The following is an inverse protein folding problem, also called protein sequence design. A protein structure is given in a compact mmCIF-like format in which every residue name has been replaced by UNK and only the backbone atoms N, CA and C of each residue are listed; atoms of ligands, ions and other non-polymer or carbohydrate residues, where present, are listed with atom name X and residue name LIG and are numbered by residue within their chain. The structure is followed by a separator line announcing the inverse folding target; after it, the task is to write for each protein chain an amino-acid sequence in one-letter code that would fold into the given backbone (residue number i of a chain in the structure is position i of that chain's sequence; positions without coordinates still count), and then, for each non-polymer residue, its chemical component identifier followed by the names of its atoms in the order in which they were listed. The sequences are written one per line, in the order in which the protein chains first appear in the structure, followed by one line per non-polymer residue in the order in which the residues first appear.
data_IF_428399251472
#
_entry.id   IF_428399251472
#
_cell.length_a   1.000
_cell.length_b   1.000
_cell.length_c   1.000
_cell.angle_alpha   90.00
_cell.angle_beta   90.00
_cell.angle_gamma   90.00
#
_symmetry.space_group_name_H-M   'P 1'
#
loop_
_entity.id
_entity.type
_entity.pdbx_description
1 polymer ?
#
# COMPACT_ATOMS: atom_id res chain seq x y z
N UNK A 1 -3.64 8.28 19.31
CA UNK A 1 -3.01 8.94 18.55
C UNK A 1 -1.59 9.90 19.61
N UNK A 2 -1.82 10.28 20.36
CA UNK A 2 -1.06 11.07 21.61
C UNK A 2 -0.08 10.00 21.56
N UNK A 3 -0.28 8.92 22.09
CA UNK A 3 1.01 7.54 22.03
C UNK A 3 1.73 7.01 20.75
N UNK A 4 0.74 7.13 19.50
CA UNK A 4 1.15 6.78 18.31
C UNK A 4 2.38 7.74 17.91
N UNK A 5 2.51 9.20 18.81
CA UNK A 5 3.28 10.19 17.91
C UNK A 5 4.22 10.14 18.85
N UNK A 6 4.39 9.91 19.95
CA UNK A 6 5.40 9.31 21.09
C UNK A 6 6.65 8.51 20.70
N UNK A 7 6.11 7.40 20.66
CA UNK A 7 6.49 6.28 19.86
C UNK A 7 7.86 6.62 18.81
N UNK A 8 9.42 6.19 19.39
CA UNK A 8 10.15 6.21 18.42
C UNK A 8 10.24 5.36 17.00
N UNK A 9 8.69 4.80 17.17
CA UNK A 9 9.12 4.05 15.80
C UNK A 9 8.17 5.18 14.51
N UNK A 10 7.49 6.27 15.11
CA UNK A 10 7.05 7.29 14.43
C UNK A 10 8.06 7.81 14.36
N UNK A 11 9.18 8.40 14.84
CA UNK A 11 10.19 9.04 14.15
C UNK A 11 11.14 8.51 13.28
N UNK A 12 11.05 7.31 13.62
CA UNK A 12 12.15 5.87 12.58
C UNK A 12 11.02 6.09 11.31
N UNK A 13 9.86 6.55 11.08
CA UNK A 13 9.34 6.52 9.95
C UNK A 13 9.26 7.18 9.41
N UNK A 14 9.04 8.96 9.91
CA UNK A 14 9.63 10.07 9.52
C UNK A 14 10.84 9.90 8.87
N UNK A 15 11.83 9.74 9.48
CA UNK A 15 12.92 9.35 8.73
C UNK A 15 13.61 8.30 7.86
N UNK A 16 12.46 7.59 7.69
CA UNK A 16 13.03 6.83 6.72
C UNK A 16 12.03 6.87 5.76
N UNK A 17 10.68 7.53 5.43
CA UNK A 17 10.36 8.26 4.20
C UNK A 17 10.81 9.44 3.95
N UNK A 18 11.02 10.21 5.28
CA UNK A 18 12.03 11.81 4.30
C UNK A 18 13.22 11.94 4.44
N UNK A 19 13.91 10.60 4.70
CA UNK A 19 15.12 10.40 4.43
C UNK A 19 15.21 9.57 2.84
N UNK A 20 14.33 9.11 2.35
CA UNK A 20 13.95 8.15 1.19
C UNK A 20 13.58 9.60 0.46
N UNK A 21 12.94 10.56 0.98
CA UNK A 21 12.09 12.12 0.04
C UNK A 21 13.68 12.58 -0.30
N UNK A 22 14.62 13.17 0.36
CA UNK A 22 15.99 13.80 0.79
C UNK A 22 17.21 13.17 -0.87
N UNK A 23 17.01 11.53 -0.62
CA UNK A 23 17.73 10.98 -1.78
C UNK A 23 16.70 11.04 -2.85
N UNK A 24 15.62 10.94 -2.92
CA UNK A 24 14.84 11.32 -4.09
C UNK A 24 14.95 12.23 -5.02
N UNK A 25 15.12 13.67 -3.72
CA UNK A 25 15.76 15.09 -4.33
C UNK A 25 16.89 14.87 -4.68
N UNK A 26 18.15 14.53 -3.96
CA UNK A 26 19.50 14.28 -4.18
C UNK A 26 19.78 13.82 -5.79
N UNK A 27 18.64 12.63 -5.91
CA UNK A 27 19.44 11.82 -7.31
C UNK A 27 18.22 12.41 -8.50
N UNK A 28 16.88 12.96 -8.25
CA UNK A 28 16.07 13.81 -9.07
C UNK A 28 16.66 14.90 -9.71
N UNK A 29 17.74 15.82 -9.08
CA UNK A 29 18.26 16.63 -9.65
C UNK A 29 19.78 16.61 -10.88
N UNK A 30 20.16 15.28 -10.83
CA UNK A 30 21.51 15.32 -11.58
C UNK A 30 21.63 14.55 -13.30
N UNK A 31 21.01 14.30 -13.88
CA UNK A 31 20.97 14.01 -15.15
C UNK A 31 19.82 14.01 -15.85
N UNK A 32 20.04 15.14 -16.94
CA UNK A 32 19.60 15.06 -18.45
C UNK A 32 18.22 15.54 -18.90
N UNK A 33 18.34 16.79 -19.55
CA UNK A 33 17.40 17.21 -20.22
C UNK A 33 17.37 16.79 -21.86
N UNK A 34 17.55 15.43 -22.20
CA UNK A 34 17.59 14.73 -23.27
C UNK A 34 15.82 13.98 -23.24
N UNK A 35 15.19 13.62 -22.79
CA UNK A 35 14.07 12.99 -23.35
C UNK A 35 12.72 13.78 -22.99
N UNK A 36 12.65 15.11 -22.70
CA UNK A 36 11.41 15.22 -23.08
C UNK A 36 10.41 14.80 -21.97
N UNK A 37 10.34 14.36 -20.48
CA UNK A 37 9.91 14.43 -19.61
C UNK A 37 10.32 15.24 -18.43
N UNK A 38 9.28 16.16 -18.12
CA UNK A 38 9.18 16.96 -17.39
C UNK A 38 9.54 16.43 -15.76
N UNK A 39 10.62 17.20 -14.82
CA UNK A 39 11.15 16.83 -13.80
C UNK A 39 10.32 16.26 -13.01
N UNK A 40 8.80 16.54 -13.02
CA UNK A 40 8.26 16.30 -11.70
C UNK A 40 7.62 14.82 -11.96
N UNK A 41 7.57 14.20 -13.08
CA UNK A 41 7.20 12.78 -13.48
C UNK A 41 8.01 12.09 -13.04
N UNK A 42 9.48 12.42 -12.60
CA UNK A 42 10.66 11.03 -12.86
C UNK A 42 10.32 10.94 -11.34
N UNK A 43 10.19 12.28 -10.52
CA UNK A 43 10.06 12.27 -9.07
C UNK A 43 9.06 11.34 -8.51
N UNK A 44 7.73 11.66 -9.01
CA UNK A 44 7.10 11.41 -8.82
C UNK A 44 6.97 9.81 -9.16
N UNK A 45 6.92 9.40 -9.92
CA UNK A 45 7.59 7.70 -10.52
C UNK A 45 8.32 7.16 -9.51
N UNK A 46 9.36 7.93 -9.28
CA UNK A 46 10.21 7.30 -8.02
C UNK A 46 9.48 7.15 -6.47
N UNK A 47 8.79 8.06 -6.52
CA UNK A 47 8.30 7.95 -4.70
C UNK A 47 6.96 6.69 -5.23
N UNK A 48 6.15 6.69 -6.39
CA UNK A 48 5.14 5.53 -6.47
C UNK A 48 6.01 4.27 -6.27
N UNK A 49 7.60 4.10 -6.80
CA UNK A 49 8.13 2.96 -7.11
C UNK A 49 8.73 2.62 -5.56
N UNK A 50 8.97 3.84 -4.24
CA UNK A 50 8.91 3.80 -3.18
C UNK A 50 7.89 3.28 -2.50
N UNK A 51 6.81 4.18 -2.59
CA UNK A 51 5.35 3.20 -1.85
C UNK A 51 5.02 2.18 -2.20
N UNK A 52 5.09 1.72 -3.67
CA UNK A 52 5.26 0.14 -3.51
C UNK A 52 5.78 -0.63 -2.61
N UNK A 53 6.97 -0.49 -2.86
CA UNK A 53 8.09 -1.46 -1.85
C UNK A 53 7.83 -1.14 -0.43
N UNK A 54 7.91 -0.06 0.44
CA UNK A 54 8.06 0.73 1.26
C UNK A 54 6.72 0.77 2.41
N UNK A 55 5.72 0.91 1.53
CA UNK A 55 4.46 1.11 2.32
C UNK A 55 3.75 -0.22 2.69
N UNK A 56 3.20 -0.94 1.75
CA UNK A 56 2.84 -2.28 2.29
C UNK A 56 3.75 -2.60 3.41
N UNK A 57 4.79 -3.40 3.57
CA UNK A 57 5.72 -3.47 4.29
C UNK A 57 5.05 -3.05 5.99
N UNK A 58 5.43 -1.48 5.97
CA UNK A 58 5.46 -0.45 6.93
C UNK A 58 3.82 -1.04 7.42
N UNK A 59 2.90 -0.85 6.69
CA UNK A 59 1.51 -1.47 7.06
C UNK A 59 1.38 -2.71 8.05
N UNK A 60 2.13 -3.29 7.06
CA UNK A 60 1.98 -4.52 8.23
C UNK A 60 2.31 -5.02 9.45
N UNK A 61 3.78 -4.98 9.23
CA UNK A 61 4.65 -4.38 10.45
C UNK A 61 4.07 -3.84 11.83
N UNK A 62 3.51 -2.54 10.85
CA UNK A 62 2.80 -2.17 12.10
C UNK A 62 1.33 -2.16 12.80
N UNK A 63 0.61 -3.34 11.83
CA UNK A 63 -0.58 -3.47 12.06
C UNK A 63 -0.65 -4.70 12.53
N UNK A 64 0.34 -5.72 12.12
CA UNK A 64 -0.03 -7.14 12.98
C UNK A 64 0.00 -7.23 14.16
N UNK A 65 1.06 -6.43 15.16
CA UNK A 65 1.37 -6.58 16.40
C UNK A 65 0.27 -6.31 17.36
N UNK A 66 -0.60 -5.41 16.45
CA UNK A 66 -1.54 -4.54 17.18
C UNK A 66 -2.99 -5.42 17.83
N UNK A 67 -3.76 -6.19 16.97
CA UNK A 67 -4.21 -7.17 18.09
C UNK A 67 -3.94 -8.21 18.53
N UNK A 68 -2.43 -9.10 18.37
CA UNK A 68 -1.64 -10.07 18.71
C UNK A 68 -0.85 -10.18 20.08
N UNK A 69 -0.62 -8.54 19.65
CA UNK A 69 0.18 -7.82 20.93
C UNK A 69 -0.12 -7.65 21.88
N UNK A 70 -1.61 -7.18 22.25
CA UNK A 70 -2.41 -6.96 23.29
C UNK A 70 -2.97 -8.65 23.78
N UNK A 71 -2.91 -9.64 22.51
CA UNK A 71 -3.52 -10.84 23.20
C UNK A 71 -1.89 -11.75 24.14
N UNK A 72 -1.25 -11.45 23.57
CA UNK A 72 0.21 -11.46 24.18
C UNK A 72 0.38 -11.02 25.53
N UNK A 73 -0.04 -9.97 26.07
CA UNK A 73 0.56 -9.42 27.68
C UNK A 73 -0.65 -9.77 28.04
N UNK A 74 -1.67 -10.27 27.88
CA UNK A 74 -3.47 -10.52 28.60
C UNK A 74 -3.66 -9.10 28.75
N UNK A 75 -3.32 -7.54 28.33
CA UNK A 75 -3.95 -6.37 28.54
C UNK A 75 -5.18 -6.63 27.58
N UNK A 76 -5.71 -7.38 27.14
CA UNK A 76 -6.97 -7.71 26.35
C UNK A 76 -7.77 -7.98 27.27
N UNK A 77 -7.50 -8.91 28.52
CA UNK A 77 -8.45 -9.21 29.77
C UNK A 77 -8.77 -7.74 30.50
N UNK A 78 -7.77 -7.36 30.78
CA UNK A 78 -7.98 -5.86 31.27
C UNK A 78 -9.17 -5.08 30.61
N UNK A 79 -8.92 -4.85 29.57
CA UNK A 79 -9.83 -4.05 28.76
C UNK A 79 -11.52 -5.04 28.10
N UNK A 80 -11.19 -5.62 28.64
CA UNK A 80 -12.74 -6.82 28.45
C UNK A 80 -13.14 -6.61 30.06
N UNK A 81 -12.63 -6.38 30.99
CA UNK A 81 -13.28 -5.83 32.50
C UNK A 81 -13.52 -4.42 32.34
N UNK A 82 -13.62 -3.70 31.32
CA UNK A 82 -14.24 -2.00 30.72
C UNK A 82 -15.27 -2.26 30.52
N UNK A 83 -16.29 -1.42 30.08
CA UNK A 83 -17.55 -1.76 29.50
C UNK A 83 -17.55 -1.26 27.66
N UNK A 84 -16.15 -2.13 27.27
CA UNK A 84 -16.04 -1.37 25.69
C UNK A 84 -16.34 -2.52 25.15
N UNK A 85 -17.10 -2.53 24.04
CA UNK A 85 -17.40 -3.18 22.98
C UNK A 85 -16.35 -3.75 22.10
N UNK A 86 -16.06 -5.01 21.45
CA UNK A 86 -15.03 -5.14 21.03
C UNK A 86 -15.14 -5.01 19.21
N UNK A 87 -16.45 -4.37 19.21
CA UNK A 87 -16.13 -3.38 17.91
C UNK A 87 -15.70 -2.41 17.92
N UNK A 88 -15.83 -1.74 18.78
CA UNK A 88 -15.42 -0.27 19.16
C UNK A 88 -13.73 -0.32 19.26
N UNK A 89 -13.51 -1.64 19.68
CA UNK A 89 -11.70 -1.45 20.20
C UNK A 89 -11.03 -1.96 18.89
N UNK A 90 -11.60 -2.66 17.96
CA UNK A 90 -11.32 -3.42 16.48
C UNK A 90 -11.43 -2.41 15.78
N UNK A 91 -12.35 -1.95 15.76
CA UNK A 91 -12.64 -1.00 14.60
C UNK A 91 -11.73 0.93 15.10
N UNK A 92 -11.39 1.02 16.01
CA UNK A 92 -10.92 1.88 16.77
C UNK A 92 -9.73 1.88 16.31
N UNK A 93 -9.04 0.96 16.68
CA UNK A 93 -7.59 0.57 16.50
C UNK A 93 -7.10 0.37 14.76
N UNK A 94 -8.29 -0.32 13.76
CA UNK A 94 -8.06 0.09 12.48
C UNK A 94 -8.15 1.41 12.08
N UNK A 95 -8.88 2.36 12.31
CA UNK A 95 -9.04 3.71 11.87
C UNK A 95 -7.45 4.17 12.10
N UNK A 96 -7.36 4.08 13.76
CA UNK A 96 -6.39 4.61 14.63
C UNK A 96 -4.82 4.46 13.66
N UNK A 97 -4.65 3.38 13.64
CA UNK A 97 -3.46 2.75 12.35
C UNK A 97 -3.31 3.41 10.85
N UNK A 98 -5.33 3.35 10.17
CA UNK A 98 -5.10 4.33 8.73
C UNK A 98 -4.57 5.76 9.16
N UNK A 99 -5.06 6.41 10.44
CA UNK A 99 -4.19 8.06 10.09
C UNK A 99 -2.94 7.89 10.30
N UNK A 100 -2.49 7.06 11.33
CA UNK A 100 -1.20 6.97 11.54
C UNK A 100 -0.10 6.68 10.68
N UNK A 101 -0.92 5.54 9.30
CA UNK A 101 0.04 5.39 8.34
C UNK A 101 -0.70 6.70 7.16
N UNK A 102 -1.49 7.24 6.73
CA UNK A 102 -2.21 8.02 5.61
C UNK A 102 -1.73 9.49 5.63
N UNK A 103 -1.73 9.88 7.26
CA UNK A 103 -1.27 11.30 7.91
C UNK A 103 0.60 11.47 7.02
N UNK A 104 1.36 10.78 7.61
CA UNK A 104 2.93 11.13 6.70
C UNK A 104 2.85 10.86 4.99
N UNK A 105 2.13 9.99 4.87
CA UNK A 105 2.20 9.32 3.51
C UNK A 105 1.90 10.38 2.68
N UNK A 106 0.82 11.48 2.91
CA UNK A 106 0.17 12.25 2.51
C UNK A 106 1.20 13.10 2.50
N UNK A 107 1.73 13.76 3.48
CA UNK A 107 2.64 14.84 3.97
C UNK A 107 3.63 14.64 2.70
N UNK A 108 4.45 13.66 2.90
CA UNK A 108 5.91 13.30 1.79
C UNK A 108 5.09 13.33 0.25
N UNK A 109 4.01 12.68 -0.41
CA UNK A 109 3.46 13.36 -1.51
C UNK A 109 3.43 14.78 -1.44
N UNK A 110 2.81 15.30 -0.51
CA UNK A 110 2.57 17.01 -0.76
C UNK A 110 3.65 17.91 -0.80
N UNK A 111 4.77 17.39 -0.47
CA UNK A 111 5.96 17.57 0.02
C UNK A 111 6.44 17.65 -1.46
N UNK A 112 6.32 16.46 -2.16
CA UNK A 112 6.84 16.29 -3.25
C UNK A 112 5.83 17.28 -4.44
N UNK A 113 4.75 17.16 -4.33
CA UNK A 113 4.16 18.15 -4.85
C UNK A 113 4.68 19.99 -4.88
N UNK A 114 4.90 20.21 -3.19
CA UNK A 114 5.16 21.87 -3.39
C UNK A 114 6.26 21.60 -4.29
N UNK A 115 7.59 21.03 -3.93
CA UNK A 115 8.68 21.10 -4.18
C UNK A 115 8.79 20.76 -6.62
N UNK A 116 7.59 20.28 -6.63
CA UNK A 116 7.75 20.24 -8.43
C UNK A 116 6.96 21.56 -9.10
N UNK A 117 5.60 21.95 -8.22
CA UNK A 117 5.97 23.38 -7.85
C UNK A 117 6.15 24.59 -8.23
N UNK A 118 7.10 24.47 -7.03
CA UNK A 118 8.73 25.69 -7.03
C UNK A 118 9.43 25.79 -7.64
N UNK A 119 9.27 24.45 -9.05
CA UNK A 119 10.20 24.34 -10.44
C UNK A 119 9.30 25.05 -11.27
N UNK A 120 8.09 25.18 -11.09
CA UNK A 120 7.33 25.82 -12.60
C UNK A 120 6.98 24.53 -13.39
N UNK A 121 6.67 23.77 -12.47
CA UNK A 121 6.33 22.44 -13.90
C UNK A 121 4.58 22.11 -13.69
N UNK A 122 3.98 22.04 -14.90
CA UNK A 122 2.46 21.72 -15.21
C UNK A 122 2.42 20.16 -14.06
N UNK A 123 1.44 20.84 -12.92
CA UNK A 123 0.53 19.67 -12.43
C UNK A 123 -0.83 19.74 -12.48
N UNK A 124 -1.41 18.48 -13.28
CA UNK A 124 -2.48 18.45 -13.39
C UNK A 124 -3.34 18.07 -11.67
N UNK A 125 -4.06 19.02 -11.25
CA UNK A 125 -5.11 18.46 -10.22
C UNK A 125 -6.01 17.22 -10.12
N UNK A 126 -6.29 16.91 -11.16
CA UNK A 126 -7.15 15.42 -11.19
C UNK A 126 -6.46 14.52 -10.85
N UNK A 127 -5.15 14.49 -11.57
CA UNK A 127 -4.10 13.31 -11.37
C UNK A 127 -3.52 12.94 -9.85
N UNK A 128 -3.80 14.07 -9.37
CA UNK A 128 -3.16 14.33 -7.88
C UNK A 128 -4.25 13.82 -6.71
N UNK A 129 -5.55 14.36 -6.95
CA UNK A 129 -6.72 13.48 -6.20
C UNK A 129 -6.98 12.56 -6.83
N UNK A 130 -6.63 11.53 -7.96
CA UNK A 130 -7.11 10.38 -7.64
C UNK A 130 -5.68 9.81 -7.44
N UNK A 131 -4.52 9.43 -7.31
CA UNK A 131 -3.83 9.41 -6.53
C UNK A 131 -3.56 9.14 -5.37
N UNK A 132 -4.25 10.07 -4.93
CA UNK A 132 -4.26 10.27 -3.18
C UNK A 132 -5.45 9.10 -2.85
N UNK A 133 -6.96 9.09 -3.49
CA UNK A 133 -7.44 7.96 -3.48
C UNK A 133 -7.10 6.37 -3.89
N UNK A 134 -5.88 6.83 -5.22
CA UNK A 134 -5.47 5.29 -4.78
C UNK A 134 -4.21 4.98 -3.91
N UNK A 135 -3.37 5.89 -3.18
CA UNK A 135 -3.15 5.79 -1.99
C UNK A 135 -3.95 4.76 -0.43
N UNK A 136 -5.46 5.99 -0.35
CA UNK A 136 -5.92 4.83 0.46
C UNK A 136 -6.73 3.94 0.20
N UNK A 137 -6.56 3.63 -1.04
CA UNK A 137 -7.30 2.12 -1.37
C UNK A 137 -6.63 1.35 -0.98
N UNK A 138 -4.96 1.59 -1.23
CA UNK A 138 -3.93 0.42 -0.76
C UNK A 138 -3.49 0.43 0.43
N UNK A 139 -3.78 1.83 1.12
CA UNK A 139 -3.42 1.72 2.78
C UNK A 139 -4.90 0.25 3.22
N UNK A 140 -5.69 0.93 2.96
CA UNK A 140 -6.87 0.02 3.41
C UNK A 140 -6.59 -1.29 2.81
N UNK A 141 -5.97 -1.72 1.91
CA UNK A 141 -6.11 -3.16 1.42
C UNK A 141 -4.68 -3.84 2.98
N UNK A 142 -3.77 -3.48 2.92
CA UNK A 142 -2.99 -3.76 3.30
C UNK A 142 -3.16 -3.53 5.01
N UNK A 143 -3.78 -2.40 5.33
CA UNK A 143 -4.05 -2.48 7.01
C UNK A 143 -5.44 -3.74 7.16
N UNK A 144 -6.70 -4.00 6.47
CA UNK A 144 -7.21 -4.97 6.14
C UNK A 144 -6.54 -6.36 6.18
N UNK A 145 -5.55 -6.56 5.77
CA UNK A 145 -4.31 -8.04 5.68
C UNK A 145 -3.76 -8.06 7.01
N UNK A 146 -3.18 -7.03 7.21
CA UNK A 146 -2.57 -6.70 8.83
C UNK A 146 -2.83 -7.01 9.52
N UNK A 147 -4.78 -6.60 9.98
CA UNK A 147 -5.62 -6.96 10.80
C UNK A 147 -6.21 -8.55 10.53
N UNK A 148 -6.06 -9.08 9.72
CA UNK A 148 -6.39 -10.28 9.78
C UNK A 148 -4.97 -11.63 9.97
N UNK A 149 -3.98 -11.07 9.71
CA UNK A 149 -3.09 -11.84 10.03
C UNK A 149 -2.98 -12.00 12.07
N UNK A 150 -3.27 -10.71 12.09
CA UNK A 150 -2.89 -10.04 13.63
C UNK A 150 -4.06 -11.25 14.40
N UNK A 151 -5.13 -11.10 13.65
CA UNK A 151 -6.37 -12.07 14.16
C UNK A 151 -5.90 -13.66 14.18
N UNK A 152 -5.60 -14.30 13.46
CA UNK A 152 -5.07 -15.14 13.03
C UNK A 152 -3.95 -16.00 14.06
N UNK A 153 -2.92 -15.08 13.98
CA UNK A 153 -1.58 -15.54 14.47
C UNK A 153 -2.19 -15.60 15.97
N UNK A 154 -1.63 -16.94 16.84
CA UNK A 154 -1.04 -16.74 18.21
C UNK A 154 -0.27 -16.13 18.77
N UNK A 155 1.20 -15.49 18.31
CA UNK A 155 2.18 -15.23 19.08
C UNK A 155 2.79 -13.83 17.84
N UNK A 156 3.03 -13.12 18.31
CA UNK A 156 3.94 -11.57 17.75
C UNK A 156 4.58 -11.92 16.37
N UNK A 157 5.57 -13.18 16.41
CA UNK A 157 6.76 -13.70 15.39
C UNK A 157 5.99 -14.30 14.32
N UNK A 158 5.33 -15.59 14.73
CA UNK A 158 4.40 -15.91 14.05
C UNK A 158 3.96 -14.67 13.02
N UNK A 159 3.14 -13.67 13.35
CA UNK A 159 2.42 -12.48 12.74
C UNK A 159 3.06 -11.81 11.97
N UNK A 160 4.02 -11.69 12.29
CA UNK A 160 5.50 -11.28 11.23
C UNK A 160 6.06 -11.67 10.66
N UNK A 161 6.46 -13.42 11.28
CA UNK A 161 6.68 -13.98 9.82
C UNK A 161 5.62 -14.26 8.73
N UNK A 162 4.37 -14.29 8.93
CA UNK A 162 3.20 -13.99 8.05
C UNK A 162 3.08 -13.01 7.02
N UNK A 163 3.26 -11.81 7.61
CA UNK A 163 3.18 -10.63 7.23
C UNK A 163 4.37 -10.42 6.30
N UNK A 164 5.46 -10.62 6.40
CA UNK A 164 6.75 -11.01 5.77
C UNK A 164 6.67 -11.41 4.27
N UNK A 165 6.01 -12.75 4.84
CA UNK A 165 5.68 -13.89 3.44
C UNK A 165 4.72 -13.17 2.60
N UNK A 166 3.40 -13.00 3.46
CA UNK A 166 2.01 -12.60 2.05
C UNK A 166 2.96 -11.31 1.40
N UNK A 167 3.78 -10.07 2.14
CA UNK A 167 4.48 -9.09 1.39
C UNK A 167 5.17 -9.40 0.11
N UNK A 168 5.77 -10.60 0.42
CA UNK A 168 6.96 -11.11 -0.28
C UNK A 168 6.30 -11.80 -1.60
N UNK A 169 5.24 -12.49 -1.24
CA UNK A 169 4.84 -13.18 -2.43
C UNK A 169 3.97 -12.14 -2.99
N UNK A 170 3.18 -11.10 -2.44
CA UNK A 170 2.79 -9.65 -3.19
C UNK A 170 3.68 -9.38 -4.34
N UNK A 171 4.65 -9.18 -3.57
CA UNK A 171 5.87 -8.06 -4.40
C UNK A 171 6.49 -8.72 -5.21
N UNK A 172 7.12 -9.99 -5.10
CA UNK A 172 8.05 -10.75 -6.00
C UNK A 172 7.68 -11.53 -6.82
N UNK A 173 6.94 -12.76 -6.29
CA UNK A 173 6.47 -14.36 -6.88
C UNK A 173 5.07 -14.11 -7.90
N UNK A 174 4.78 -13.20 -7.58
CA UNK A 174 3.55 -12.84 -8.89
C UNK A 174 4.35 -12.26 -9.94
N UNK A 175 5.36 -11.30 -9.63
CA UNK A 175 6.00 -10.49 -11.01
C UNK A 175 7.22 -11.54 -12.02
N UNK A 176 7.77 -12.72 -10.77
CA UNK A 176 8.85 -13.40 -11.58
C UNK A 176 7.89 -15.03 -12.07
N UNK A 177 6.73 -15.07 -11.14
CA UNK A 177 5.99 -16.12 -12.02
C UNK A 177 5.04 -15.59 -13.91
N UNK A 178 5.01 -14.32 -13.80
CA UNK A 178 4.22 -13.64 -14.73
C UNK A 178 5.72 -13.63 -15.66
N UNK A 179 6.53 -13.24 -15.60
CA UNK A 179 7.94 -13.24 -16.47
C UNK A 179 8.15 -14.52 -17.38
N UNK A 180 8.13 -15.66 -16.56
CA UNK A 180 8.37 -17.20 -16.63
C UNK A 180 7.01 -17.56 -17.88
N UNK A 181 5.50 -17.03 -17.50
CA UNK A 181 4.96 -17.55 -18.02
C UNK A 181 4.92 -16.52 -19.48
N UNK A 182 5.01 -15.45 -19.95
CA UNK A 182 5.14 -15.11 -21.07
C UNK A 182 6.60 -15.37 -21.62
N UNK A 183 7.89 -15.67 -21.39
CA UNK A 183 8.46 -16.18 -22.05
C UNK A 183 8.50 -17.81 -22.49
N UNK A 184 7.58 -18.55 -21.81
CA UNK A 184 7.24 -19.93 -22.12
C UNK A 184 6.34 -19.62 -23.91
N UNK A 185 5.27 -18.35 -24.20
CA UNK A 185 4.69 -18.17 -25.06
C UNK A 185 2.99 -19.47 -24.65
N UNK A 186 3.24 -20.54 -23.17
CA UNK A 186 2.58 -21.23 -22.96
C UNK A 186 0.97 -20.94 -22.46
N UNK A 187 0.70 -19.81 -22.46
CA UNK A 187 -0.47 -19.12 -21.26
C UNK A 187 -1.24 -18.39 -22.37
N UNK A 188 -2.39 -18.04 -22.38
CA UNK A 188 -3.61 -17.28 -23.13
C UNK A 188 -3.16 -16.18 -22.02
N UNK A 189 -3.23 -14.55 -22.96
CA UNK A 189 -3.01 -13.30 -22.61
C UNK A 189 -4.21 -12.65 -21.20
N UNK A 190 -5.56 -13.83 -21.62
CA UNK A 190 -6.61 -13.28 -20.31
C UNK A 190 -6.16 -14.18 -19.04
N UNK A 191 -5.52 -15.02 -18.77
CA UNK A 191 -5.02 -15.48 -17.84
C UNK A 191 -3.88 -14.97 -17.13
N UNK A 192 -3.05 -14.50 -18.05
CA UNK A 192 -2.12 -13.54 -17.13
C UNK A 192 -3.00 -12.20 -16.81
N UNK A 193 -3.42 -12.00 -17.33
CA UNK A 193 -4.53 -10.54 -17.05
C UNK A 193 -4.77 -10.79 -15.72
N UNK A 194 -5.78 -11.84 -15.60
CA UNK A 194 -6.68 -12.38 -14.62
C UNK A 194 -5.74 -12.63 -13.38
N UNK A 195 -4.04 -12.99 -13.35
CA UNK A 195 -3.00 -13.44 -12.11
C UNK A 195 -2.88 -12.04 -11.76
N UNK A 196 -2.74 -10.40 -12.72
CA UNK A 196 -2.23 -9.62 -12.39
C UNK A 196 -2.81 -8.70 -11.32
N UNK A 197 -4.20 -8.88 -12.11
CA UNK A 197 -5.32 -8.09 -11.58
C UNK A 197 -5.97 -8.44 -10.60
N UNK A 198 -5.29 -10.05 -9.56
CA UNK A 198 -5.65 -10.06 -8.57
C UNK A 198 -4.67 -9.61 -7.45
N UNK A 199 -3.67 -9.22 -8.44
CA UNK A 199 -2.72 -8.79 -7.10
C UNK A 199 -2.47 -6.95 -6.76
N UNK A 200 -2.74 -6.76 -5.13
CA UNK A 200 -3.80 -5.47 -5.18
C UNK A 200 -2.23 -4.59 -5.60
N UNK A 201 -1.49 -4.72 -5.42
CA UNK A 201 0.37 -4.28 -5.31
C UNK A 201 0.56 -4.18 -7.41
N UNK A 202 0.16 -5.04 -7.88
CA UNK A 202 0.24 -4.79 -9.06
C UNK A 202 -0.84 -3.56 -9.85
N UNK A 203 -1.95 -3.87 -9.15
CA UNK A 203 -2.99 -3.44 -9.74
C UNK A 203 -2.73 -1.90 -9.59
N UNK A 204 -2.19 -1.27 -8.16
CA UNK A 204 -1.77 -0.28 -7.90
C UNK A 204 -0.32 0.47 -8.87
N UNK A 205 0.38 -0.78 -9.19
CA UNK A 205 1.00 0.08 -9.47
C UNK A 205 1.15 0.78 -11.21
N UNK A 206 0.25 -0.52 -11.74
CA UNK A 206 0.24 -0.31 -13.12
C UNK A 206 -0.96 1.27 -13.51
N UNK A 207 -1.55 1.02 -12.37
CA UNK A 207 -2.72 2.52 -11.84
C UNK A 207 -1.82 4.18 -11.97
N UNK A 208 -1.14 3.78 -10.98
CA UNK A 208 0.01 5.14 -10.71
C UNK A 208 0.73 5.39 -12.20
N UNK A 209 1.25 3.78 -13.08
CA UNK A 209 2.65 4.46 -13.84
C UNK A 209 1.68 5.31 -15.20
N UNK A 210 0.53 4.65 -15.29
CA UNK A 210 -0.57 5.06 -16.07
C UNK A 210 -1.24 6.99 -16.30
N UNK A 211 -0.89 6.90 -15.15
CA UNK A 211 -1.61 8.16 -14.47
C UNK A 211 -0.30 9.13 -14.51
N UNK A 212 0.87 9.39 -14.52
CA UNK A 212 1.89 10.24 -14.70
C UNK A 212 3.03 10.04 -15.80
N UNK A 213 2.63 8.70 -16.24
CA UNK A 213 3.47 8.35 -17.95
C UNK A 213 2.35 8.13 -19.06
N UNK A 214 1.85 9.09 -19.84
CA UNK A 214 0.78 8.78 -20.48
C UNK A 214 1.40 8.41 -22.01
N UNK A 215 2.69 8.74 -21.89
CA UNK A 215 3.54 8.35 -22.97
C UNK A 215 3.89 6.45 -23.23
N UNK A 216 3.55 5.95 -22.11
CA UNK A 216 3.56 5.03 -22.33
C UNK A 216 5.42 4.21 -21.98
N UNK A 217 6.38 5.10 -21.88
CA UNK A 217 7.77 4.55 -22.15
C UNK A 217 8.01 3.65 -20.95
N UNK A 218 7.34 3.54 -19.90
CA UNK A 218 7.79 2.79 -18.75
C UNK A 218 6.67 1.69 -18.51
N UNK A 219 5.66 1.53 -19.14
CA UNK A 219 4.76 0.54 -19.05
C UNK A 219 5.20 -0.97 -19.77
N UNK A 220 5.85 -1.82 -18.85
CA UNK A 220 6.01 -3.53 -18.78
C UNK A 220 4.46 -3.36 -20.19
N UNK A 221 5.71 -4.71 -20.28
CA UNK A 221 4.28 -5.78 -21.78
C UNK A 221 3.10 -5.96 -20.78
N UNK A 222 2.82 -6.27 -19.80
CA UNK A 222 1.55 -6.85 -18.81
C UNK A 222 0.64 -5.48 -18.93
N UNK A 223 1.69 -4.35 -18.65
CA UNK A 223 0.28 -3.20 -18.28
C UNK A 223 -0.19 -2.91 -19.45
N UNK A 224 0.16 -3.15 -21.29
CA UNK A 224 -0.18 -2.62 -22.51
C UNK A 224 -1.57 -3.47 -22.50
N UNK A 225 -1.49 -4.83 -22.13
CA UNK A 225 -2.18 -5.74 -22.68
C UNK A 225 -3.33 -5.81 -21.53
N UNK A 226 -3.66 -5.15 -20.42
CA UNK A 226 -4.46 -4.90 -19.40
C UNK A 226 -5.40 -3.53 -19.74
N UNK A 227 -4.76 -2.46 -20.97
CA UNK A 227 -5.15 -1.44 -21.37
C UNK A 227 -6.27 -1.79 -22.29
N UNK A 228 -5.88 -2.35 -22.93
CA UNK A 228 -6.39 -2.87 -24.41
C UNK A 228 -7.95 -4.43 -23.96
N UNK A 229 -7.14 -4.95 -22.70
CA UNK A 229 -8.92 -5.45 -22.32
C UNK A 229 -9.91 -5.04 -21.82
N UNK A 230 -9.16 -3.62 -20.79
CA UNK A 230 -10.06 -3.39 -19.63
C UNK A 230 -10.58 -1.80 -20.81
N UNK A 231 -9.63 -0.93 -21.07
CA UNK A 231 -10.12 0.40 -21.06
C UNK A 231 -9.69 1.03 -19.90
N UNK A 232 -8.79 2.08 -20.48
CA UNK A 232 -8.54 3.31 -19.06
C UNK A 232 -9.46 3.46 -18.12
N UNK A 233 -10.95 4.22 -18.46
CA UNK A 233 -10.97 4.52 -17.43
C UNK A 233 -11.59 3.36 -16.60
N UNK A 234 -12.65 2.12 -16.97
CA UNK A 234 -13.11 0.97 -16.14
C UNK A 234 -11.80 0.28 -15.28
N UNK A 235 -10.36 0.30 -15.86
CA UNK A 235 -9.30 -0.22 -15.02
C UNK A 235 -9.06 1.03 -14.10
N UNK A 236 -9.11 2.21 -14.52
CA UNK A 236 -9.01 3.36 -12.97
C UNK A 236 -9.90 2.75 -12.32
N UNK A 237 -11.41 2.93 -12.27
CA UNK A 237 -12.22 2.75 -11.45
C UNK A 237 -11.70 1.55 -10.17
N UNK A 238 -11.43 0.26 -11.09
CA UNK A 238 -11.80 -1.12 -10.97
C UNK A 238 -10.18 -0.93 -9.35
N UNK A 239 -9.20 -0.18 -10.39
CA UNK A 239 -7.77 -0.12 -9.50
C UNK A 239 -8.14 0.72 -7.91
N UNK A 240 -9.10 1.91 -7.72
CA UNK A 240 -9.40 2.18 -6.22
C UNK A 240 -10.29 0.90 -5.84
N UNK A 241 -11.15 0.44 -6.23
CA UNK A 241 -12.38 0.03 -5.58
C UNK A 241 -12.10 -1.42 -5.49
N UNK A 242 -11.00 -2.08 -6.04
CA UNK A 242 -10.68 -3.53 -5.66
C UNK A 242 -9.83 -3.62 -4.30
N UNK A 243 -9.34 -2.87 -3.65
CA UNK A 243 -7.85 -3.01 -2.75
C UNK A 243 -8.58 -2.61 -1.62
N UNK A 244 -9.78 -1.72 -1.89
CA UNK A 244 -10.73 -0.92 -0.81
C UNK A 244 -11.47 -2.10 -0.41
N UNK A 245 -12.05 -3.39 -1.40
CA UNK A 245 -13.06 -4.32 -1.07
C UNK A 245 -11.98 -5.12 -0.27
N UNK A 246 -11.29 -5.91 -0.64
CA UNK A 246 -10.36 -6.93 -0.14
C UNK A 246 -9.78 -6.95 1.14
N UNK A 247 -9.37 -4.98 1.08
CA UNK A 247 -8.98 -4.78 2.53
C UNK A 247 -10.20 -4.60 4.11
N UNK A 248 -11.31 -4.51 3.40
CA UNK A 248 -12.56 -4.58 4.33
C UNK A 248 -13.22 -5.81 4.71
N UNK A 249 -13.13 -6.53 3.50
CA UNK A 249 -13.74 -8.12 3.51
C UNK A 249 -12.41 -8.84 4.82
N UNK A 250 -11.18 -8.24 4.69
CA UNK A 250 -10.18 -9.23 5.21
C UNK A 250 -10.29 -8.51 6.65
N UNK A 251 -10.43 -7.43 6.77
CA UNK A 251 -10.61 -6.57 7.72
C UNK A 251 -11.77 -7.09 8.81
N UNK A 252 -13.13 -7.23 8.06
CA UNK A 252 -14.34 -7.71 8.70
C UNK A 252 -14.23 -8.99 9.00
N UNK A 253 -13.43 -10.20 8.11
CA UNK A 253 -13.03 -11.37 8.91
C UNK A 253 -11.99 -11.79 9.63
N UNK A 254 -11.06 -10.46 9.51
CA UNK A 254 -10.43 -10.88 10.93
C UNK A 254 -11.30 -10.59 12.54
N UNK A 255 -12.17 -10.11 12.34
CA UNK A 255 -12.98 -9.11 13.41
C UNK A 255 -13.97 -10.48 13.52
N UNK A 256 -14.44 -11.24 12.71
CA UNK A 256 -15.14 -12.14 12.85
C UNK A 256 -14.08 -13.51 13.64
N UNK A 257 -13.37 -13.54 12.94
CA UNK A 257 -12.60 -14.46 13.69
C UNK A 257 -11.81 -13.98 14.96
N UNK A 258 -11.64 -13.38 15.49
CA UNK A 258 -11.33 -12.13 16.86
C UNK A 258 -12.55 -12.29 17.80
N UNK A 259 -13.67 -12.29 17.64
CA UNK A 259 -14.54 -12.55 18.21
C UNK A 259 -14.85 -13.76 18.39
N UNK A 260 -14.45 -14.61 17.34
CA UNK A 260 -14.96 -16.04 17.76
C UNK A 260 -14.04 -17.02 19.07
N UNK A 261 -12.45 -16.60 19.03
CA UNK A 261 -11.26 -16.86 19.48
C UNK A 261 -11.60 -16.42 20.73
N UNK A 262 -12.55 -15.41 21.74
CA UNK A 262 -11.88 -14.88 22.80
C UNK A 262 -13.27 -15.46 23.88
N UNK A 263 -14.18 -16.24 22.96
CA UNK A 263 -15.43 -16.41 23.60
C UNK A 263 -15.45 -18.05 24.52
N UNK A 264 -14.16 -18.49 24.24
CA UNK A 264 -14.12 -19.91 24.69
C UNK A 264 -12.99 -19.93 26.17
#
# INVERSE_FOLDING_TARGET
MRESMRAKWFLLYSLVFGGAIILLFSFGITESQVLGFAGVDRVLIVYIQLCIVILPIFILISTVRSVVGDKETSVLEYFLSMPVSLFSYFWGKFLGKLLVVFIPTMFAFLAALLWGLVKDLHVSWPIVGYYIALLFSIVICFLGLGMFISSIAKKVEWALGLAFLSWLTLLLFIDVIMIGLMLKHQIEESIIIGITLLNPLQVFRVASIILFDPQGSILGPSSFVILDFFGRENFLLFSLAYPVLIGLVLATSGYYLFKKGDLV
#
